data_IF_258016650145
#
_entry.id   IF_258016650145
#
_cell.length_a   1.000
_cell.length_b   1.000
_cell.length_c   1.000
_cell.angle_alpha   90.00
_cell.angle_beta   90.00
_cell.angle_gamma   90.00
#
_symmetry.space_group_name_H-M   'P 1'
#
loop_
_entity.id
_entity.type
_entity.pdbx_description
1 polymer ?
#
# COMPACT_ATOMS: atom_id res chain seq x y z
N UNK A 1 10.60 -12.81 -12.98
CA UNK A 1 10.59 -13.49 -11.65
C UNK A 1 8.97 -13.67 -11.18
N UNK A 2 8.92 -14.49 -10.38
CA UNK A 2 7.83 -15.44 -9.70
C UNK A 2 6.87 -13.86 -8.61
N UNK A 3 7.75 -13.46 -7.48
CA UNK A 3 7.71 -12.70 -7.30
C UNK A 3 8.71 -11.83 -6.46
N UNK A 4 8.54 -10.71 -6.17
CA UNK A 4 9.77 -9.77 -5.50
C UNK A 4 9.90 -9.47 -3.94
N UNK A 5 10.23 -9.58 -2.93
CA UNK A 5 9.59 -9.19 -1.37
C UNK A 5 10.99 -9.06 -1.10
N UNK A 6 11.48 -8.06 -0.29
CA UNK A 6 12.64 -7.53 0.27
C UNK A 6 12.55 -6.97 1.30
N UNK A 7 11.33 -6.69 2.07
CA UNK A 7 11.34 -5.84 3.51
C UNK A 7 11.58 -6.70 4.70
N UNK A 8 12.18 -7.61 4.69
CA UNK A 8 12.79 -8.04 6.15
C UNK A 8 13.95 -8.64 5.75
N UNK A 9 14.58 -8.31 7.32
CA UNK A 9 16.29 -8.52 7.08
C UNK A 9 16.85 -10.17 6.41
N UNK A 10 16.00 -10.90 6.70
CA UNK A 10 15.95 -12.48 6.09
C UNK A 10 15.82 -12.53 4.60
N UNK A 11 15.27 -11.81 3.68
CA UNK A 11 15.51 -11.51 2.48
C UNK A 11 16.81 -12.27 1.56
N UNK A 12 16.52 -13.53 0.88
CA UNK A 12 16.91 -13.87 0.37
C UNK A 12 18.42 -13.47 -0.28
N UNK A 13 19.27 -14.01 -0.05
CA UNK A 13 21.00 -13.23 -0.63
C UNK A 13 21.30 -11.91 0.23
N UNK A 14 20.30 -11.09 1.11
CA UNK A 14 20.30 -10.11 1.38
C UNK A 14 19.87 -9.12 -0.06
N UNK A 15 19.12 -9.41 -0.83
CA UNK A 15 18.54 -8.61 -2.40
C UNK A 15 17.11 -8.99 -2.64
N UNK A 16 16.55 -10.38 -1.81
CA UNK A 16 14.79 -10.20 -2.55
C UNK A 16 14.88 -11.54 -2.51
N UNK A 17 13.44 -12.12 -2.11
CA UNK A 17 12.61 -13.13 -2.73
C UNK A 17 12.07 -13.49 -3.74
N UNK A 18 12.26 -13.99 -4.67
CA UNK A 18 11.67 -14.47 -6.10
C UNK A 18 10.75 -15.34 -6.87
N UNK A 19 10.79 -16.59 -5.39
CA UNK A 19 10.34 -17.54 -5.90
C UNK A 19 9.19 -17.91 -4.81
N UNK A 20 10.07 -17.81 -3.45
CA UNK A 20 9.42 -17.96 -2.26
C UNK A 20 10.01 -17.32 -1.12
N UNK A 21 8.98 -16.33 -0.36
CA UNK A 21 9.93 -16.09 0.68
C UNK A 21 10.59 -16.80 2.18
N UNK A 22 11.99 -16.72 2.16
CA UNK A 22 12.46 -17.35 3.30
C UNK A 22 11.79 -17.40 4.62
N UNK A 23 10.28 -16.56 4.99
CA UNK A 23 9.69 -16.62 5.93
C UNK A 23 8.31 -17.83 5.59
N UNK A 24 8.11 -17.84 4.37
CA UNK A 24 7.05 -19.39 4.04
C UNK A 24 6.58 -18.40 3.04
N UNK A 25 5.81 -17.52 2.62
CA UNK A 25 5.27 -16.59 1.51
C UNK A 25 5.36 -16.95 0.34
N UNK A 26 4.42 -17.51 -0.14
CA UNK A 26 3.88 -18.16 -1.57
C UNK A 26 3.95 -17.29 -2.79
N UNK A 27 4.61 -17.32 -3.64
CA UNK A 27 4.27 -16.25 -4.72
C UNK A 27 3.00 -15.52 -4.67
N UNK A 28 1.66 -16.32 -4.96
CA UNK A 28 0.72 -15.60 -5.16
C UNK A 28 -0.11 -14.73 -3.81
N UNK A 29 0.37 -15.23 -2.50
CA UNK A 29 0.41 -14.49 -1.13
C UNK A 29 0.84 -12.80 -1.53
N UNK A 30 2.13 -13.46 -1.92
CA UNK A 30 3.17 -11.61 -2.35
C UNK A 30 2.43 -11.29 -3.02
N UNK A 31 1.91 -11.27 -4.36
CA UNK A 31 1.51 -10.47 -5.48
C UNK A 31 0.21 -10.01 -4.73
N UNK A 32 -0.90 -10.62 -4.02
CA UNK A 32 -2.35 -10.06 -3.18
C UNK A 32 -1.68 -8.79 -2.18
N UNK A 33 -0.26 -9.24 -1.51
CA UNK A 33 0.05 -8.24 -0.60
C UNK A 33 0.80 -7.03 -1.66
N UNK A 34 0.95 -6.85 -2.55
CA UNK A 34 1.53 -5.64 -3.74
C UNK A 34 0.35 -5.20 -4.07
N UNK A 35 -0.50 -5.86 -4.73
CA UNK A 35 -1.97 -5.24 -4.94
C UNK A 35 -2.68 -4.57 -4.15
N UNK A 36 -2.37 -4.96 -2.63
CA UNK A 36 -3.42 -4.56 -1.28
C UNK A 36 -2.70 -3.07 -1.41
N UNK A 37 -1.28 -2.94 -1.47
CA UNK A 37 -0.45 -1.79 -1.20
C UNK A 37 -0.71 -0.36 -2.25
N UNK A 38 -1.08 -1.25 -3.57
CA UNK A 38 -1.01 -0.20 -4.93
C UNK A 38 -2.51 0.44 -4.85
N UNK A 39 -3.58 -0.78 -4.10
CA UNK A 39 -5.34 -0.41 -4.12
C UNK A 39 -5.02 1.23 -2.68
N UNK A 40 -3.97 0.58 -1.82
CA UNK A 40 -3.75 1.43 -0.85
C UNK A 40 -3.35 2.69 -1.26
N UNK A 41 -2.32 3.00 -1.87
CA UNK A 41 -1.51 3.93 -2.76
C UNK A 41 -2.79 4.90 -3.29
N UNK A 42 -3.79 3.97 -4.34
CA UNK A 42 -4.71 4.22 -5.22
C UNK A 42 -6.04 5.24 -4.44
N UNK A 43 -6.29 4.66 -3.29
CA UNK A 43 -7.21 5.03 -2.37
C UNK A 43 -6.89 6.52 -1.56
N UNK A 44 -5.18 6.47 -1.30
CA UNK A 44 -4.43 7.65 -0.83
C UNK A 44 -4.54 8.89 -1.81
N UNK A 45 -4.53 8.50 -3.22
CA UNK A 45 -4.43 9.51 -4.59
C UNK A 45 -5.66 10.26 -4.42
N UNK A 46 -6.75 9.63 -4.46
CA UNK A 46 -8.36 10.18 -4.54
C UNK A 46 -8.36 11.11 -3.04
N UNK A 47 -7.76 10.14 -2.11
CA UNK A 47 -8.13 11.49 -0.85
C UNK A 47 -7.53 12.66 -1.01
N UNK A 48 -6.11 12.83 -1.38
CA UNK A 48 -5.36 13.62 -1.38
C UNK A 48 -5.60 14.23 -2.45
N UNK A 49 -6.12 14.20 -4.15
CA UNK A 49 -6.50 15.04 -4.81
C UNK A 49 -7.81 15.65 -5.04
N UNK A 50 -8.41 15.13 -4.34
CA UNK A 50 -9.81 14.92 -4.00
C UNK A 50 -9.87 15.67 -2.30
N UNK A 51 -9.24 16.27 -1.81
CA UNK A 51 -9.44 16.98 -0.88
C UNK A 51 -9.82 16.38 0.00
N UNK A 52 -10.11 15.25 0.58
CA UNK A 52 -11.15 14.75 1.02
C UNK A 52 -10.05 15.01 2.83
N UNK A 53 -10.83 15.35 4.27
CA UNK A 53 -10.59 15.17 5.36
C UNK A 53 -10.42 14.39 5.90
N UNK A 54 -9.57 13.35 6.51
CA UNK A 54 -9.17 12.31 7.05
C UNK A 54 -10.33 12.42 8.21
N UNK A 55 -10.82 13.02 8.94
CA UNK A 55 -11.26 13.05 10.22
C UNK A 55 -12.84 12.72 9.70
N UNK A 56 -12.77 12.97 8.09
CA UNK A 56 -14.36 12.87 7.50
C UNK A 56 -14.32 11.17 7.52
N UNK A 57 -13.70 10.87 7.51
CA UNK A 57 -13.66 8.95 7.03
C UNK A 57 -12.96 8.30 8.11
N UNK A 58 -13.15 8.02 9.08
CA UNK A 58 -13.06 7.21 10.10
C UNK A 58 -12.71 5.47 9.84
N UNK A 59 -14.07 5.38 9.37
CA UNK A 59 -14.05 3.54 8.59
C UNK A 59 -12.90 3.36 7.53
N UNK A 60 -12.56 4.60 7.42
CA UNK A 60 -11.99 4.02 5.26
C UNK A 60 -10.30 4.63 6.01
N UNK A 61 -9.61 5.41 7.24
CA UNK A 61 -8.81 5.52 7.64
C UNK A 61 -8.12 3.97 8.47
N UNK A 62 -9.45 3.22 9.63
CA UNK A 62 -9.17 2.12 9.94
C UNK A 62 -9.01 1.30 9.17
N UNK A 63 -9.34 0.98 7.66
CA UNK A 63 -8.98 0.08 7.06
C UNK A 63 -7.60 -0.20 6.08
N UNK A 64 -7.44 1.22 5.95
CA UNK A 64 -6.21 1.63 5.54
C UNK A 64 -5.18 0.98 6.66
N UNK A 65 -5.28 1.41 7.44
CA UNK A 65 -4.48 0.54 8.61
C UNK A 65 -4.21 -0.68 8.52
N UNK A 66 -5.41 -1.35 8.96
CA UNK A 66 -5.41 -2.74 9.17
C UNK A 66 -4.71 -3.58 7.51
N UNK A 67 -5.14 -2.82 6.37
CA UNK A 67 -4.16 -3.28 5.19
C UNK A 67 -3.09 -3.18 5.16
N UNK A 68 -2.29 -2.06 5.71
CA UNK A 68 -1.01 -1.82 5.90
C UNK A 68 -0.43 -3.22 6.85
N UNK A 69 -0.99 -3.17 8.02
CA UNK A 69 -0.63 -4.15 9.05
C UNK A 69 -0.75 -5.24 8.11
N UNK A 70 -1.80 -5.70 8.17
CA UNK A 70 -1.85 -7.02 7.12
C UNK A 70 -0.67 -7.57 6.38
N UNK A 71 0.22 -6.74 5.61
CA UNK A 71 0.96 -7.32 5.25
C UNK A 71 2.72 -6.92 5.58
N UNK A 72 2.58 -6.74 6.69
CA UNK A 72 3.95 -6.38 7.50
C UNK A 72 4.50 -8.20 7.49
N UNK A 73 6.00 -8.56 7.72
CA UNK A 73 6.41 -9.93 7.42
C UNK A 73 5.84 -10.67 9.02
N UNK A 74 5.46 -12.11 8.34
CA UNK A 74 4.32 -12.66 9.33
C UNK A 74 3.21 -12.34 9.75
N UNK A 75 2.91 -11.36 9.54
CA UNK A 75 1.16 -11.18 10.05
C UNK A 75 0.37 -11.69 9.25
N UNK A 76 0.33 -12.21 7.80
CA UNK A 76 -1.03 -12.79 6.97
C UNK A 76 -0.35 -13.54 5.85
N UNK A 77 -0.98 -14.80 6.12
CA UNK A 77 -0.34 -15.50 4.96
C UNK A 77 -1.63 -16.03 4.27
N UNK A 78 -3.04 -16.03 4.69
CA UNK A 78 -3.94 -16.22 3.76
C UNK A 78 -4.20 -15.69 3.09
N UNK A 79 -4.52 -16.13 1.70
CA UNK A 79 -4.48 -15.52 1.02
C UNK A 79 -6.37 -14.79 0.29
N UNK A 80 -7.25 -16.13 1.05
CA UNK A 80 -8.75 -15.40 0.76
C UNK A 80 -8.74 -14.14 1.35
N UNK A 81 -8.19 -14.33 2.94
CA UNK A 81 -8.48 -12.99 3.46
C UNK A 81 -7.75 -11.83 3.00
N UNK A 82 -6.57 -12.11 2.29
CA UNK A 82 -6.01 -10.56 1.49
C UNK A 82 -6.75 -9.89 0.20
N UNK A 83 -7.70 -11.57 -0.40
CA UNK A 83 -8.03 -11.28 -1.97
C UNK A 83 -9.76 -10.41 -1.38
N UNK A 84 -10.04 -10.76 -0.21
CA UNK A 84 -11.44 -10.05 0.23
C UNK A 84 -11.24 -8.36 1.10
N UNK A 85 -9.77 -8.36 1.41
CA UNK A 85 -9.65 -7.03 1.46
C UNK A 85 -9.08 -6.16 0.30
N UNK A 86 -8.59 -6.72 -0.37
CA UNK A 86 -8.51 -5.96 -1.69
C UNK A 86 -9.70 -5.91 -2.51
N UNK A 87 -10.77 -6.41 -2.53
CA UNK A 87 -12.08 -5.97 -2.82
C UNK A 87 -12.73 -5.27 -2.28
N UNK A 88 -12.77 -5.54 -0.95
CA UNK A 88 -13.26 -4.08 -0.16
C UNK A 88 -12.62 -2.74 -0.49
N UNK A 89 -11.51 -2.77 -0.20
CA UNK A 89 -10.58 -1.53 -0.49
C UNK A 89 -10.69 -0.91 -2.04
N UNK A 90 -11.39 -1.51 -2.86
CA UNK A 90 -11.51 -1.20 -4.18
C UNK A 90 -12.38 -0.36 -4.30
N UNK A 91 -13.75 -0.95 -3.17
CA UNK A 91 -15.18 -0.72 -3.33
C UNK A 91 -15.22 0.50 -2.50
N UNK A 92 -14.33 1.08 -1.26
CA UNK A 92 -14.06 1.89 -1.31
C UNK A 92 -13.60 2.97 -1.56
N UNK A 93 -12.37 2.90 -2.15
CA UNK A 93 -11.92 3.52 -3.63
C UNK A 93 -12.86 4.06 -4.43
N UNK A 94 -13.81 3.17 -4.96
CA UNK A 94 -15.06 3.86 -5.85
C UNK A 94 -15.77 4.81 -4.68
N UNK A 95 -16.16 4.02 -3.56
CA UNK A 95 -16.71 5.12 -2.84
C UNK A 95 -16.92 6.50 -2.52
N UNK A 96 -15.18 6.30 -2.49
CA UNK A 96 -14.55 8.25 -2.27
C UNK A 96 -14.67 8.73 -3.41
N UNK A 97 -14.28 7.90 -4.59
CA UNK A 97 -13.87 8.76 -5.92
C UNK A 97 -15.60 9.30 -6.79
N UNK A 98 -16.79 8.93 -6.40
CA UNK A 98 -17.84 9.02 -6.69
C UNK A 98 -18.24 10.37 -6.09
N UNK A 99 -17.59 10.90 -4.76
CA UNK A 99 -18.16 12.23 -4.05
C UNK A 99 -16.80 13.19 -4.18
N UNK A 100 -15.95 12.79 -5.08
CA UNK A 100 -14.92 13.93 -5.69
C UNK A 100 -14.99 14.34 -7.40
N UNK A 101 -14.90 15.70 -7.51
CA UNK A 101 -14.29 15.90 -8.84
C UNK A 101 -12.76 15.72 -9.02
N UNK A 102 -12.11 15.14 -9.03
CA UNK A 102 -10.63 15.51 -9.26
C UNK A 102 -10.16 14.84 -10.78
N UNK A 103 -8.91 15.52 -11.71
CA UNK A 103 -8.80 15.22 -12.85
C UNK A 103 -7.22 14.81 -12.78
N UNK A 104 -6.85 13.51 -13.47
CA UNK A 104 -5.52 13.45 -13.15
C UNK A 104 -5.12 11.78 -12.15
N UNK A 105 -6.24 11.74 -11.54
CA UNK A 105 -5.78 10.13 -10.95
C UNK A 105 -5.32 9.29 -11.54
N UNK A 106 -4.43 8.58 -11.09
CA UNK A 106 -3.22 7.87 -11.28
C UNK A 106 -3.98 6.51 -11.27
N UNK A 107 -3.75 5.55 -12.29
CA UNK A 107 -3.89 4.25 -12.63
C UNK A 107 -3.89 3.25 -11.38
N UNK A 108 -3.68 3.46 -10.18
CA UNK A 108 -3.66 2.92 -9.04
C UNK A 108 -5.34 3.15 -8.50
N UNK A 109 -6.08 4.72 -8.49
CA UNK A 109 -7.10 5.05 -8.57
C UNK A 109 -8.02 4.34 -9.40
N UNK A 110 -7.84 4.15 -10.38
CA UNK A 110 -8.93 4.04 -11.89
C UNK A 110 -8.75 2.03 -12.33
N UNK A 111 -7.68 1.22 -11.91
CA UNK A 111 -6.88 -0.02 -12.25
C UNK A 111 -8.67 -0.90 -11.51
N UNK A 112 -9.47 -1.79 -12.19
CA UNK A 112 -10.47 -3.08 -11.91
C UNK A 112 -9.58 -4.44 -11.83
N UNK A 113 -10.18 -4.90 -10.63
CA UNK A 113 -9.57 -6.16 -10.69
C UNK A 113 -10.80 -7.29 -9.91
N UNK A 114 -11.97 -7.45 -11.00
CA UNK A 114 -13.39 -8.22 -10.69
C UNK A 114 -13.31 -9.76 -9.77
N UNK A 115 -11.88 -9.94 -9.91
CA UNK A 115 -12.14 -11.79 -9.59
C UNK A 115 -10.26 -11.75 -9.24
N UNK A 116 -9.69 -13.03 -8.39
CA UNK A 116 -8.45 -13.32 -8.32
C UNK A 116 -7.39 -13.32 -9.08
N UNK A 117 -7.92 -13.83 -10.39
CA UNK A 117 -7.19 -13.77 -11.76
C UNK A 117 -6.72 -12.67 -11.71
N UNK A 118 -7.53 -11.77 -12.68
CA UNK A 118 -7.11 -10.66 -12.95
C UNK A 118 -6.42 -9.62 -11.57
N UNK A 119 -6.40 -9.71 -10.20
CA UNK A 119 -5.60 -9.29 -9.17
C UNK A 119 -4.53 -9.51 -9.74
N UNK A 120 -4.07 -11.08 -9.50
CA UNK A 120 -2.87 -11.60 -9.89
C UNK A 120 -2.26 -11.09 -11.12
N UNK A 121 -3.32 -11.13 -12.20
CA UNK A 121 -2.22 -10.16 -13.32
C UNK A 121 -2.08 -9.02 -12.81
N UNK A 122 -2.67 -8.15 -12.46
CA UNK A 122 -2.52 -6.77 -11.95
C UNK A 122 -1.24 -6.63 -11.29
N UNK A 123 -1.04 -7.62 -10.32
CA UNK A 123 -0.63 -7.23 -9.08
C UNK A 123 1.24 -7.28 -10.23
N UNK A 124 1.27 -8.46 -11.65
CA UNK A 124 2.59 -8.67 -11.87
C UNK A 124 3.40 -6.97 -12.38
N UNK A 125 2.61 -6.36 -12.41
CA UNK A 125 2.83 -4.60 -12.86
C UNK A 125 3.19 -3.68 -11.89
N UNK A 126 2.48 -3.91 -10.80
CA UNK A 126 2.61 -3.11 -9.86
C UNK A 126 3.49 -3.35 -8.44
N UNK A 127 4.54 -4.28 -8.68
CA UNK A 127 4.98 -4.57 -7.29
C UNK A 127 6.43 -3.76 -7.05
N UNK A 128 7.26 -3.97 -6.40
CA UNK A 128 8.45 -3.58 -5.86
C UNK A 128 9.40 -2.65 -7.07
N UNK A 129 9.30 -3.58 -8.26
CA UNK A 129 10.23 -3.68 -9.54
C UNK A 129 9.91 -2.60 -10.55
N UNK A 130 8.43 -2.22 -10.44
CA UNK A 130 7.69 -1.43 -11.12
C UNK A 130 8.74 -0.16 -11.25
N UNK A 131 9.50 0.39 -10.26
CA UNK A 131 10.19 1.46 -10.25
C UNK A 131 10.91 1.43 -10.75
N UNK A 132 11.52 1.36 -12.22
CA UNK A 132 12.97 1.51 -12.46
C UNK A 132 14.31 1.87 -11.75
N UNK A 133 13.98 3.17 -11.51
CA UNK A 133 15.10 3.86 -10.81
C UNK A 133 15.99 3.49 -9.59
N UNK A 134 16.93 2.97 -9.30
CA UNK A 134 16.95 2.03 -7.95
C UNK A 134 17.41 3.04 -6.79
N UNK A 135 17.33 4.53 -6.93
CA UNK A 135 17.67 5.19 -5.76
C UNK A 135 16.09 5.31 -5.06
N UNK A 136 15.14 6.12 -6.10
CA UNK A 136 13.71 5.85 -6.00
C UNK A 136 12.93 4.64 -5.70
N UNK A 137 13.20 3.63 -6.74
CA UNK A 137 12.80 2.42 -5.48
C UNK A 137 13.45 2.48 -4.10
N UNK A 138 14.26 2.48 -4.20
CA UNK A 138 15.10 2.16 -2.49
C UNK A 138 13.86 2.99 -1.39
N UNK A 139 14.25 4.60 -2.27
CA UNK A 139 13.33 5.46 -0.87
C UNK A 139 11.99 5.15 -0.64
N UNK A 140 11.03 4.85 -2.05
CA UNK A 140 9.56 4.33 -2.47
C UNK A 140 9.46 3.21 -0.89
N UNK A 141 10.11 2.25 -1.51
CA UNK A 141 10.00 1.10 -0.72
C UNK A 141 10.18 1.33 1.02
N UNK A 142 11.34 1.91 1.35
CA UNK A 142 11.39 2.70 2.73
C UNK A 142 10.69 2.92 3.44
N UNK A 143 10.16 4.08 2.45
CA UNK A 143 8.52 4.93 3.23
C UNK A 143 7.53 3.79 3.25
N UNK A 144 7.21 3.22 2.44
CA UNK A 144 6.01 2.02 2.16
C UNK A 144 6.35 0.91 3.60
N UNK A 145 7.71 0.76 4.13
CA UNK A 145 8.41 0.26 5.39
C UNK A 145 7.65 0.64 6.47
N UNK A 146 8.24 1.77 6.22
CA UNK A 146 7.99 2.83 7.69
C UNK A 146 6.47 3.01 7.99
N UNK A 147 5.77 3.26 6.91
CA UNK A 147 4.42 3.26 6.85
C UNK A 147 3.91 2.19 7.29
N UNK A 148 3.76 0.78 6.80
CA UNK A 148 3.14 -0.10 7.65
C UNK A 148 3.71 -0.34 9.30
N UNK A 149 5.08 0.04 9.52
CA UNK A 149 4.99 -0.04 11.07
C UNK A 149 4.40 1.06 11.99
N UNK A 150 4.51 1.97 11.40
CA UNK A 150 3.67 3.13 12.01
C UNK A 150 2.10 2.85 12.01
N UNK A 151 1.74 2.00 10.94
CA UNK A 151 0.19 1.58 10.67
C UNK A 151 -0.30 0.36 11.72
N UNK A 152 0.75 -0.74 11.82
CA UNK A 152 0.29 -1.34 13.12
C UNK A 152 0.53 -0.59 14.51
N UNK A 153 1.60 0.16 14.89
CA UNK A 153 1.53 1.41 16.22
C UNK A 153 -0.03 2.12 15.96
N UNK A 154 -0.51 2.76 15.16
CA UNK A 154 -2.01 3.42 15.11
C UNK A 154 -2.79 2.16 15.24
N UNK A 155 -2.83 0.80 14.24
CA UNK A 155 -3.94 -0.46 14.65
C UNK A 155 -4.05 -0.27 16.31
N UNK A 156 -2.78 -0.65 16.48
CA UNK A 156 -2.51 -0.75 18.22
C UNK A 156 -3.62 0.26 19.37
N UNK A 157 -3.23 1.50 19.18
CA UNK A 157 -3.25 2.80 19.91
C UNK A 157 -5.10 3.10 19.31
N UNK A 158 -5.42 2.64 18.30
CA UNK A 158 -6.89 2.72 18.27
C UNK A 158 -7.68 1.60 19.00
N UNK A 159 -7.06 0.09 19.25
CA UNK A 159 -7.99 -0.53 19.89
C UNK A 159 -7.99 -0.10 21.51
N UNK A 160 -7.33 0.90 21.77
CA UNK A 160 -7.50 1.63 23.19
C UNK A 160 -8.15 2.92 22.91
N UNK A 161 -8.84 2.88 22.11
CA UNK A 161 -9.63 4.32 21.45
C UNK A 161 -8.93 5.76 21.53
N UNK A 162 -7.93 5.36 21.08
CA UNK A 162 -6.46 6.56 20.96
C UNK A 162 -6.55 6.50 19.08
N UNK A 163 -6.85 7.85 18.56
CA UNK A 163 -6.31 8.31 17.52
C UNK A 163 -6.14 9.97 17.31
N UNK A 164 -5.18 9.81 15.89
CA UNK A 164 -4.95 11.04 15.40
C UNK A 164 -5.35 11.55 14.28
N UNK A 165 -6.17 12.56 13.39
CA UNK A 165 -6.58 12.32 12.19
C UNK A 165 -5.74 12.83 11.29
N UNK A 166 -4.17 13.75 11.77
CA UNK A 166 -3.02 14.23 11.36
C UNK A 166 -2.14 12.97 11.17
N UNK A 167 -2.43 12.03 11.61
CA UNK A 167 -1.76 10.50 11.30
C UNK A 167 -2.40 10.00 10.43
N UNK A 168 -3.43 9.81 10.24
CA UNK A 168 -4.12 9.43 8.87
C UNK A 168 -3.96 10.28 7.79
N UNK A 169 -3.99 11.76 7.85
CA UNK A 169 -4.09 12.53 6.57
C UNK A 169 -1.99 12.64 6.16
N UNK A 170 -1.41 11.99 6.73
CA UNK A 170 0.06 11.89 6.77
C UNK A 170 0.31 10.27 6.08
N UNK A 171 -0.32 10.04 6.12
CA UNK A 171 -0.51 8.22 5.76
C UNK A 171 -0.62 8.84 4.22
N UNK A 172 -1.58 8.88 4.28
CA UNK A 172 -2.35 9.30 2.78
C UNK A 172 -1.48 10.29 1.91
N UNK A 173 -0.85 11.18 2.59
CA UNK A 173 -0.22 12.01 2.00
C UNK A 173 1.01 11.46 1.11
N UNK A 174 1.49 10.58 2.29
CA UNK A 174 2.96 10.24 1.56
C UNK A 174 2.56 8.76 0.85
N UNK A 175 1.70 7.78 1.10
CA UNK A 175 1.37 6.75 0.23
C UNK A 175 0.86 7.73 -1.44
N UNK A 176 -0.18 8.54 -1.58
CA UNK A 176 0.37 9.11 -2.84
C UNK A 176 0.95 9.58 -3.11
N UNK A 177 1.84 10.19 -3.02
CA UNK A 177 3.44 10.81 -2.97
C UNK A 177 4.61 9.59 -3.52
N UNK A 178 4.10 8.38 -2.90
CA UNK A 178 5.02 7.39 -3.59
C UNK A 178 4.59 6.74 -5.11
N UNK A 179 3.84 7.11 -5.70
CA UNK A 179 2.95 7.29 -7.02
C UNK A 179 3.43 8.28 -7.72
N UNK A 180 3.62 9.25 -7.59
CA UNK A 180 4.23 10.35 -7.90
C UNK A 180 5.69 9.91 -8.51
N UNK A 181 5.94 10.14 -10.21
CA UNK A 181 6.84 9.72 -10.90
C UNK A 181 7.96 11.76 -11.04
N UNK A 182 7.07 12.52 -10.20
CA UNK A 182 8.07 13.63 -10.46
C UNK A 182 8.94 13.98 -9.74
N UNK A 183 8.87 13.25 -8.33
CA UNK A 183 9.32 13.34 -6.90
C UNK A 183 10.32 12.59 -7.33
N UNK A 184 11.88 13.62 -6.66
CA UNK A 184 13.20 12.72 -6.82
C UNK A 184 13.81 12.54 -5.65
N UNK A 185 14.92 12.04 -5.54
CA UNK A 185 15.74 11.67 -4.54
C UNK A 185 15.85 12.62 -2.83
N UNK A 186 16.06 13.92 -3.57
CA UNK A 186 15.99 14.87 -2.34
C UNK A 186 14.24 14.91 -1.95
N UNK A 187 13.08 15.12 -2.72
CA UNK A 187 11.76 15.15 -2.18
C UNK A 187 11.40 13.73 -0.95
N UNK A 188 11.72 12.53 -1.46
CA UNK A 188 11.82 11.37 -1.31
C UNK A 188 12.47 11.03 0.09
N UNK A 189 13.61 11.62 0.42
CA UNK A 189 14.72 11.82 1.35
C UNK A 189 14.15 12.34 2.49
N UNK A 190 13.13 13.96 1.78
CA UNK A 190 12.60 14.21 2.94
C UNK A 190 11.51 14.14 3.70
N UNK A 191 10.77 13.31 2.41
CA UNK A 191 9.26 12.32 3.27
C UNK A 191 9.85 11.35 4.02
N UNK A 192 11.39 10.90 3.82
CA UNK A 192 11.58 9.87 4.88
C UNK A 192 11.98 9.99 6.19
N UNK A 193 12.23 11.43 6.49
CA UNK A 193 12.65 11.80 7.70
C UNK A 193 11.30 12.57 8.59
#
# INVERSE_FOLDING_TARGET
MSMFCFQCQETAMNKGCTVKGVCGKEEHVAKLQDLLIYTVKGISDVVVKGKIDAAGIPEVNHEVLRSLFMTITNANFDADAIQKQITKMISVREGLKAKIQAAGLHDAALFKADDRDAMLEKATLVGVLATENEDVRSLREMITYGLKGMAAYAEHALNLGKEDAGLYKFIYEAMAALLDDSLGADELVALTL
#
